data_IF_587034999305
#
_entry.id   IF_587034999305
#
_cell.length_a   1.000
_cell.length_b   1.000
_cell.length_c   1.000
_cell.angle_alpha   90.00
_cell.angle_beta   90.00
_cell.angle_gamma   90.00
#
_symmetry.space_group_name_H-M   'P 1'
#
loop_
_entity.id
_entity.type
_entity.pdbx_description
1 polymer ?
#
# COMPACT_ATOMS: atom_id res chain seq x y z
N UNK A 1 -27.55 -1.29 -21.65
CA UNK A 1 -27.38 0.23 -20.66
C UNK A 1 -26.16 0.43 -20.16
N UNK A 2 -24.97 0.80 -20.09
CA UNK A 2 -23.94 0.36 -18.91
C UNK A 2 -24.36 1.49 -17.80
N UNK A 3 -25.21 0.88 -16.46
CA UNK A 3 -25.31 1.56 -15.32
C UNK A 3 -23.79 2.12 -14.48
N UNK A 4 -23.46 2.91 -14.81
CA UNK A 4 -22.50 4.07 -14.50
C UNK A 4 -21.76 3.76 -13.03
N UNK A 5 -22.99 3.03 -12.23
CA UNK A 5 -23.20 2.86 -11.09
C UNK A 5 -22.96 1.39 -10.03
N UNK A 6 -23.27 0.42 -11.47
CA UNK A 6 -23.02 -0.90 -11.41
C UNK A 6 -21.48 -1.16 -12.34
N UNK A 7 -20.90 -1.97 -11.20
CA UNK A 7 -19.78 -2.24 -11.24
C UNK A 7 -19.45 -3.56 -12.58
N UNK A 8 -20.55 -3.26 -13.71
CA UNK A 8 -20.08 -4.29 -14.85
C UNK A 8 -18.70 -3.68 -15.75
N UNK A 9 -18.24 -2.92 -15.54
CA UNK A 9 -17.33 -2.61 -16.25
C UNK A 9 -15.77 -3.50 -15.49
N UNK A 10 -15.99 -3.65 -14.44
CA UNK A 10 -15.20 -4.77 -14.11
C UNK A 10 -15.88 -6.27 -14.08
N UNK A 11 -16.86 -6.88 -14.06
CA UNK A 11 -17.80 -8.04 -13.94
C UNK A 11 -17.74 -8.01 -15.20
N UNK A 12 -17.91 -8.15 -16.25
CA UNK A 12 -17.44 -8.51 -17.77
C UNK A 12 -16.19 -8.94 -18.05
N UNK A 13 -14.93 -7.87 -17.93
CA UNK A 13 -13.68 -8.32 -18.13
C UNK A 13 -13.04 -9.53 -17.60
N UNK A 14 -13.55 -9.48 -16.03
CA UNK A 14 -12.95 -11.01 -14.88
C UNK A 14 -13.83 -12.09 -15.51
N UNK A 15 -15.16 -12.19 -16.00
CA UNK A 15 -15.69 -12.80 -16.47
C UNK A 15 -14.87 -13.15 -17.66
N UNK A 16 -15.17 -12.39 -18.77
CA UNK A 16 -14.27 -12.68 -19.96
C UNK A 16 -13.03 -13.56 -19.79
N UNK A 17 -12.07 -13.02 -19.41
CA UNK A 17 -10.38 -13.69 -18.74
C UNK A 17 -10.97 -14.96 -18.40
N UNK A 18 -11.54 -15.00 -17.14
CA UNK A 18 -11.74 -16.37 -16.68
C UNK A 18 -12.37 -17.67 -17.50
N UNK A 19 -13.42 -17.10 -18.58
CA UNK A 19 -14.07 -18.02 -19.26
C UNK A 19 -13.45 -18.03 -20.46
N UNK A 20 -12.56 -17.72 -21.24
CA UNK A 20 -11.64 -17.62 -21.75
C UNK A 20 -10.10 -19.14 -21.26
N UNK A 21 -10.07 -18.70 -20.10
CA UNK A 21 -8.96 -19.77 -19.44
C UNK A 21 -9.65 -21.14 -18.73
N UNK A 22 -11.45 -21.20 -18.66
CA UNK A 22 -12.11 -22.37 -18.31
C UNK A 22 -11.90 -23.05 -19.47
N UNK A 23 -12.53 -22.19 -20.60
CA UNK A 23 -12.58 -22.95 -22.44
C UNK A 23 -11.36 -23.48 -22.81
N UNK A 24 -10.50 -23.14 -21.96
CA UNK A 24 -9.13 -23.80 -22.55
C UNK A 24 -8.59 -25.33 -21.56
N UNK A 25 -8.81 -24.60 -20.38
CA UNK A 25 -9.03 -25.96 -19.58
C UNK A 25 -10.09 -27.36 -19.25
N UNK A 26 -10.87 -26.58 -19.83
CA UNK A 26 -11.97 -27.68 -20.37
C UNK A 26 -12.17 -28.33 -21.29
N UNK A 27 -11.68 -28.31 -22.21
CA UNK A 27 -11.33 -28.83 -23.41
C UNK A 27 -10.34 -29.40 -23.08
N UNK A 28 -9.46 -30.17 -22.19
CA UNK A 28 -8.66 -30.76 -21.70
C UNK A 28 -9.01 -31.74 -20.48
N UNK A 29 -9.31 -30.65 -19.72
CA UNK A 29 -9.78 -32.03 -18.32
C UNK A 29 -11.51 -31.94 -18.34
N UNK A 30 -12.15 -31.89 -19.24
CA UNK A 30 -13.84 -31.36 -19.07
C UNK A 30 -13.90 -30.86 -18.58
N UNK A 31 -15.47 -30.10 -19.19
CA UNK A 31 -15.86 -28.98 -18.50
C UNK A 31 -16.56 -29.01 -17.22
N UNK A 32 -16.82 -30.09 -16.44
CA UNK A 32 -16.80 -30.10 -14.68
C UNK A 32 -16.48 -30.84 -14.12
N UNK A 33 -15.06 -30.58 -14.71
CA UNK A 33 -13.74 -31.03 -13.65
C UNK A 33 -13.54 -29.89 -12.63
N UNK A 34 -13.13 -30.20 -11.32
CA UNK A 34 -13.06 -29.29 -10.06
C UNK A 34 -11.51 -28.50 -10.92
N UNK A 35 -10.38 -28.91 -11.62
CA UNK A 35 -9.13 -28.43 -11.76
C UNK A 35 -9.52 -28.09 -12.81
N UNK A 36 -10.34 -27.71 -13.71
CA UNK A 36 -10.37 -26.87 -14.86
C UNK A 36 -11.53 -25.60 -14.78
N UNK A 37 -12.17 -25.75 -13.63
CA UNK A 37 -12.36 -23.80 -12.76
C UNK A 37 -11.44 -23.36 -11.85
N UNK A 38 -10.24 -24.60 -11.40
CA UNK A 38 -9.19 -24.25 -10.14
C UNK A 38 -8.39 -23.46 -11.05
N UNK A 39 -8.02 -24.06 -11.86
CA UNK A 39 -6.77 -23.60 -13.16
C UNK A 39 -7.35 -22.11 -13.25
N UNK A 40 -8.70 -21.86 -14.08
CA UNK A 40 -9.27 -20.47 -14.52
C UNK A 40 -9.46 -19.73 -13.82
N UNK A 41 -9.33 -19.88 -12.50
CA UNK A 41 -9.26 -18.91 -11.10
C UNK A 41 -7.64 -18.56 -11.04
N UNK A 42 -7.50 -19.42 -10.96
CA UNK A 42 -5.35 -19.15 -10.96
C UNK A 42 -5.25 -18.29 -12.06
N UNK A 43 -5.10 -19.12 -13.33
CA UNK A 43 -4.44 -17.73 -14.75
C UNK A 43 -5.71 -16.85 -15.02
N UNK A 44 -6.82 -16.40 -14.30
CA UNK A 44 -7.04 -15.31 -14.14
C UNK A 44 -6.24 -14.48 -13.39
N UNK A 45 -6.20 -14.57 -12.39
CA UNK A 45 -5.13 -13.68 -11.48
C UNK A 45 -3.86 -13.41 -11.77
N UNK A 46 -3.09 -14.69 -12.57
CA UNK A 46 -1.76 -14.46 -13.07
C UNK A 46 -1.89 -13.46 -14.57
N UNK A 47 -2.81 -13.56 -15.49
CA UNK A 47 -3.28 -12.67 -16.40
C UNK A 47 -3.61 -11.31 -16.23
N UNK A 48 -4.15 -10.92 -15.01
CA UNK A 48 -4.05 -9.34 -14.64
C UNK A 48 -3.22 -9.15 -14.07
N UNK A 49 -2.35 -10.15 -13.17
CA UNK A 49 -1.12 -9.44 -12.59
C UNK A 49 0.07 -9.17 -13.56
N UNK A 50 -0.03 -9.94 -14.92
CA UNK A 50 0.71 -9.82 -15.70
C UNK A 50 0.55 -8.56 -16.61
N UNK A 51 -0.36 -7.68 -17.29
CA UNK A 51 -1.08 -7.02 -17.22
C UNK A 51 -0.79 -5.73 -16.37
N UNK A 52 -0.82 -5.75 -15.18
CA UNK A 52 -0.44 -4.61 -13.79
C UNK A 52 0.88 -4.38 -13.51
N UNK A 53 1.59 -5.37 -14.24
CA UNK A 53 3.36 -5.86 -14.21
C UNK A 53 4.03 -4.26 -13.95
N UNK A 54 3.89 -3.90 -15.18
CA UNK A 54 4.86 -2.39 -15.21
C UNK A 54 3.98 -1.25 -14.22
N UNK A 55 2.64 -0.83 -13.70
CA UNK A 55 2.47 0.16 -12.59
C UNK A 55 2.86 -1.02 -11.69
N UNK A 56 3.12 -2.07 -11.03
CA UNK A 56 3.57 -2.83 -9.94
C UNK A 56 5.19 -2.57 -9.81
N UNK A 57 6.05 -2.60 -10.60
CA UNK A 57 7.44 -2.30 -10.85
C UNK A 57 7.74 -0.63 -10.56
N UNK A 58 7.03 0.52 -10.96
CA UNK A 58 6.51 2.17 -11.16
C UNK A 58 6.17 1.90 -9.43
N UNK A 59 5.39 1.20 -8.95
CA UNK A 59 5.09 1.28 -7.15
C UNK A 59 6.53 1.23 -6.30
N UNK A 60 7.00 0.19 -6.83
CA UNK A 60 8.04 -0.66 -5.58
C UNK A 60 9.51 0.58 -5.63
N UNK A 61 9.49 1.29 -7.08
CA UNK A 61 10.01 2.25 -7.43
C UNK A 61 9.94 3.99 -6.13
N UNK A 62 8.47 4.05 -6.81
CA UNK A 62 8.24 5.11 -6.20
C UNK A 62 8.26 4.71 -4.37
N UNK A 63 7.94 3.82 -3.64
CA UNK A 63 8.03 3.25 -2.64
C UNK A 63 9.86 3.24 -1.58
N UNK A 64 10.50 2.85 -2.50
CA UNK A 64 12.08 3.25 -2.40
C UNK A 64 12.33 4.41 -2.07
N UNK A 65 12.11 5.39 -3.27
CA UNK A 65 12.24 6.84 -3.55
C UNK A 65 11.87 7.74 -1.80
N UNK A 66 10.45 7.34 -1.74
CA UNK A 66 10.57 7.44 -0.47
C UNK A 66 10.71 7.25 0.91
N UNK A 67 11.62 5.93 0.64
CA UNK A 67 11.62 5.23 2.03
C UNK A 67 13.05 6.12 1.67
N UNK A 68 14.00 6.37 0.98
CA UNK A 68 15.11 7.55 1.06
C UNK A 68 14.91 8.86 1.42
N UNK A 69 14.01 9.54 1.09
CA UNK A 69 13.43 10.42 1.78
C UNK A 69 13.04 10.37 3.28
N UNK A 70 12.92 9.15 3.72
CA UNK A 70 12.57 9.27 5.54
C UNK A 70 13.29 10.29 6.11
N UNK A 71 14.75 10.20 5.99
CA UNK A 71 15.23 11.34 6.81
C UNK A 71 15.34 12.56 6.76
N UNK A 72 14.65 12.89 5.62
CA UNK A 72 13.96 14.55 5.34
C UNK A 72 12.89 14.84 5.53
N UNK A 73 12.31 13.62 5.63
CA UNK A 73 11.01 13.76 6.02
C UNK A 73 10.65 13.71 7.74
N UNK A 74 11.50 13.22 8.16
CA UNK A 74 11.73 13.56 9.83
C UNK A 74 12.32 14.56 10.37
N UNK A 75 13.30 15.16 9.69
CA UNK A 75 13.64 16.19 9.78
C UNK A 75 12.49 17.41 9.77
N UNK A 76 11.69 17.65 8.54
CA UNK A 76 10.43 18.26 8.14
C UNK A 76 9.73 17.97 9.41
N UNK A 77 8.99 16.97 10.06
CA UNK A 77 7.82 16.39 11.69
C UNK A 77 9.14 17.31 12.60
N UNK A 78 10.21 16.77 12.84
CA UNK A 78 10.04 17.63 13.83
C UNK A 78 11.04 19.01 13.67
N UNK A 79 10.73 19.79 12.61
CA UNK A 79 10.59 20.88 12.77
C UNK A 79 9.53 21.51 12.56
N UNK A 80 8.01 20.86 11.67
CA UNK A 80 7.35 21.78 11.59
C UNK A 80 5.97 20.97 12.49
N UNK A 81 6.47 19.76 13.44
CA UNK A 81 5.24 19.17 13.93
C UNK A 81 4.32 19.45 14.90
N UNK A 82 4.73 21.06 15.24
CA UNK A 82 2.92 21.62 15.70
C UNK A 82 2.13 22.18 14.71
N UNK A 83 2.91 22.68 13.72
CA UNK A 83 2.06 23.35 12.45
C UNK A 83 1.99 22.18 11.43
N UNK A 84 0.82 21.91 11.05
CA UNK A 84 0.29 20.79 10.22
C UNK A 84 0.01 21.49 9.05
N UNK A 85 -0.44 22.57 8.86
CA UNK A 85 0.04 23.41 7.27
C UNK A 85 1.14 23.67 7.04
N UNK A 86 1.81 24.21 7.68
CA UNK A 86 3.34 24.09 6.92
C UNK A 86 4.28 22.79 6.82
N UNK A 87 4.06 21.99 7.82
CA UNK A 87 4.56 20.75 7.62
C UNK A 87 3.69 19.71 5.87
N UNK A 88 2.30 19.65 6.21
CA UNK A 88 1.87 19.75 4.76
C UNK A 88 2.45 20.64 3.29
N UNK A 89 2.24 21.72 3.55
CA UNK A 89 3.35 22.38 2.42
C UNK A 89 4.53 22.35 1.99
N UNK A 90 5.49 21.88 3.13
CA UNK A 90 6.81 21.62 2.71
C UNK A 90 7.15 20.43 2.49
N UNK A 91 6.53 19.50 2.96
CA UNK A 91 6.03 18.21 2.91
C UNK A 91 5.75 17.52 1.03
N UNK A 92 5.08 18.60 0.28
CA UNK A 92 4.24 18.44 -0.82
C UNK A 92 5.34 19.47 -1.33
N UNK A 93 6.48 20.04 -1.32
CA UNK A 93 7.25 20.90 -2.03
C UNK A 93 8.54 19.75 -2.12
N UNK A 94 9.19 19.23 -0.55
CA UNK A 94 9.82 18.21 -1.11
C UNK A 94 9.49 16.73 -2.10
N UNK A 95 7.61 16.93 -2.11
CA UNK A 95 7.87 15.14 -3.14
C UNK A 95 7.62 16.10 -4.47
N UNK A 96 7.58 17.65 -4.52
CA UNK A 96 7.40 18.12 -5.81
C UNK A 96 9.47 18.16 -6.38
N UNK A 97 10.10 18.34 -5.79
CA UNK A 97 11.31 18.63 -5.68
C UNK A 97 11.67 16.97 -6.21
N UNK A 98 11.33 16.43 -5.62
CA UNK A 98 12.44 15.07 -5.88
C UNK A 98 11.18 13.58 -7.01
N UNK A 99 10.12 14.80 -7.73
CA UNK A 99 9.33 14.39 -8.54
C UNK A 99 8.78 13.14 -8.17
N UNK A 100 7.93 12.68 -7.19
CA UNK A 100 7.25 11.44 -6.56
C UNK A 100 5.91 11.80 -6.38
N UNK A 101 5.22 11.02 -6.65
CA UNK A 101 3.63 10.89 -6.20
C UNK A 101 3.54 10.19 -5.25
N UNK A 102 2.88 10.07 -4.01
CA UNK A 102 2.62 9.33 -2.90
C UNK A 102 1.39 8.24 -3.34
N UNK A 103 0.99 8.78 -4.30
CA UNK A 103 -0.07 8.54 -4.92
C UNK A 103 -0.30 7.23 -5.96
N UNK A 104 0.48 7.25 -6.60
CA UNK A 104 1.39 6.30 -7.45
C UNK A 104 1.38 4.91 -6.55
N UNK A 105 1.89 5.66 -5.70
CA UNK A 105 2.80 3.97 -4.51
C UNK A 105 1.53 3.29 -3.61
N UNK A 106 0.22 3.77 -3.48
CA UNK A 106 -0.97 3.11 -3.19
C UNK A 106 -1.70 2.94 -4.48
N UNK A 107 -1.76 3.19 -5.79
CA UNK A 107 -2.71 3.06 -6.41
C UNK A 107 -2.46 1.36 -7.25
N UNK A 108 -2.07 0.77 -7.54
CA UNK A 108 -2.06 -1.16 -7.53
C UNK A 108 -2.88 -2.00 -6.42
N UNK A 109 -2.58 -1.16 -5.32
CA UNK A 109 -3.52 -1.82 -4.31
C UNK A 109 -5.10 -1.47 -4.25
N UNK A 110 -4.96 -0.08 -4.97
CA UNK A 110 -6.44 0.27 -5.33
C UNK A 110 -7.21 -0.27 -6.26
N UNK A 111 -6.01 -0.51 -7.32
CA UNK A 111 -6.94 -1.01 -8.77
C UNK A 111 -7.35 -2.62 -7.98
N UNK A 112 -6.52 -3.14 -7.07
CA UNK A 112 -6.64 -4.57 -6.90
C UNK A 112 -8.47 -4.59 -6.08
N UNK A 113 -8.79 -3.87 -5.53
CA UNK A 113 -10.00 -3.80 -4.65
C UNK A 113 -11.53 -4.08 -5.46
N UNK A 114 -11.25 -3.39 -6.81
CA UNK A 114 -12.27 -3.47 -7.63
C UNK A 114 -12.48 -5.20 -8.71
N UNK A 115 -11.04 -5.52 -8.32
CA UNK A 115 -10.99 -6.68 -9.28
C UNK A 115 -11.27 -8.04 -8.36
N UNK A 116 -11.10 -7.81 -6.95
CA UNK A 116 -11.52 -9.09 -6.07
C UNK A 116 -12.75 -8.97 -5.88
N UNK A 117 -13.54 -7.55 -6.12
CA UNK A 117 -14.79 -7.33 -5.59
C UNK A 117 -15.56 -7.99 -7.12
N UNK A 118 -15.30 -7.76 -8.27
CA UNK A 118 -15.39 -8.81 -9.75
C UNK A 118 -15.33 -9.95 -9.75
N UNK A 119 -14.48 -10.42 -8.98
CA UNK A 119 -14.33 -11.66 -9.48
C UNK A 119 -15.17 -12.37 -8.20
N UNK A 120 -15.41 -11.91 -6.86
CA UNK A 120 -16.49 -12.50 -5.93
C UNK A 120 -17.58 -12.23 -5.90
N UNK A 121 -18.09 -11.25 -6.88
CA UNK A 121 -19.48 -11.35 -7.55
C UNK A 121 -19.64 -12.18 -8.37
N UNK A 122 -18.58 -12.20 -9.37
CA UNK A 122 -18.77 -13.43 -10.52
C UNK A 122 -19.13 -14.64 -10.25
N UNK A 123 -17.95 -15.39 -9.04
CA UNK A 123 -17.82 -16.35 -8.65
C UNK A 123 -19.38 -16.61 -7.47
N UNK A 124 -19.79 -15.90 -7.28
CA UNK A 124 -21.18 -15.54 -5.98
C UNK A 124 -22.57 -15.87 -7.12
N UNK A 125 -21.88 -14.79 -8.59
CA UNK A 125 -23.23 -15.39 -9.26
C UNK A 125 -23.34 -16.84 -9.98
N UNK A 126 -23.00 -17.64 -10.02
CA UNK A 126 -23.18 -18.88 -10.39
C UNK A 126 -23.82 -19.50 -9.75
N UNK A 127 -24.09 -19.20 -8.12
CA UNK A 127 -25.57 -19.79 -7.23
C UNK A 127 -26.32 -19.27 -6.78
N UNK A 128 -27.05 -18.67 -7.48
CA UNK A 128 -28.51 -17.48 -7.33
C UNK A 128 -29.41 -17.91 -6.89
N UNK A 129 -29.38 -19.10 -5.99
CA UNK A 129 -30.72 -19.68 -5.07
C UNK A 129 -30.67 -19.01 -3.30
N UNK A 130 -29.79 -18.60 -3.34
CA UNK A 130 -29.35 -17.68 -2.04
C UNK A 130 -29.90 -16.41 -2.00
N UNK A 131 -29.55 -15.96 -2.84
CA UNK A 131 -29.84 -14.27 -3.01
C UNK A 131 -29.14 -13.92 -2.62
N UNK A 132 -29.38 -12.08 -2.33
CA UNK A 132 -28.21 -11.36 -1.80
C UNK A 132 -27.55 -10.30 -2.87
N UNK A 133 -26.77 -9.62 -2.45
CA UNK A 133 -26.13 -8.33 -2.79
C UNK A 133 -26.39 -7.78 -4.59
N UNK A 134 -27.88 -7.74 -4.69
CA UNK A 134 -28.64 -7.23 -5.80
C UNK A 134 -28.42 -8.58 -7.14
N UNK A 135 -28.97 -9.63 -6.66
CA UNK A 135 -28.74 -10.82 -7.13
C UNK A 135 -30.61 -11.19 -6.97
N UNK A 136 -31.11 -11.62 -8.12
CA UNK A 136 -32.36 -12.17 -7.81
C UNK A 136 -32.41 -13.63 -7.07
N UNK A 137 -33.50 -14.06 -6.27
CA UNK A 137 -33.41 -15.17 -5.84
C UNK A 137 -34.25 -16.54 -7.12
N UNK A 138 -33.13 -17.08 -6.79
CA UNK A 138 -33.48 -18.27 -8.53
C UNK A 138 -34.59 -19.36 -7.80
N UNK A 139 -34.90 -20.42 -8.52
CA UNK A 139 -34.96 -21.78 -8.58
C UNK A 139 -33.78 -22.49 -8.64
N UNK A 140 -33.76 -23.61 -8.45
CA UNK A 140 -32.60 -24.16 -8.80
C UNK A 140 -32.36 -24.97 -9.96
N UNK A 141 -33.61 -24.80 -10.82
CA UNK A 141 -33.99 -25.01 -12.32
C UNK A 141 -33.88 -23.38 -13.18
N UNK A 142 -34.15 -22.64 -12.81
CA UNK A 142 -33.46 -21.08 -13.17
C UNK A 142 -32.69 -20.76 -13.08
N UNK A 143 -31.81 -21.14 -12.06
CA UNK A 143 -30.03 -20.65 -11.75
C UNK A 143 -29.43 -21.66 -12.78
N UNK A 144 -29.95 -23.21 -13.42
CA UNK A 144 -29.06 -23.75 -14.31
C UNK A 144 -29.46 -23.20 -15.57
N UNK A 145 -30.70 -22.84 -16.10
CA UNK A 145 -31.05 -22.00 -16.83
C UNK A 145 -30.80 -21.09 -17.39
N UNK A 146 -30.40 -20.37 -16.72
CA UNK A 146 -29.55 -18.62 -16.54
C UNK A 146 -28.29 -18.27 -16.98
N UNK A 147 -27.58 -18.14 -17.88
CA UNK A 147 -26.64 -17.88 -17.91
C UNK A 147 -26.01 -16.79 -17.03
N UNK A 148 -24.16 -16.57 -16.88
CA UNK A 148 -23.88 -15.89 -15.82
C UNK A 148 -22.46 -14.53 -16.49
N UNK A 149 -22.73 -13.73 -17.11
CA UNK A 149 -21.93 -12.91 -17.91
C UNK A 149 -21.28 -13.61 -19.32
N UNK A 150 -20.56 -13.81 -19.61
CA UNK A 150 -20.00 -14.41 -20.34
C UNK A 150 -19.86 -16.19 -20.44
N UNK A 151 -20.53 -16.91 -19.22
CA UNK A 151 -20.62 -18.12 -18.90
C UNK A 151 -21.87 -18.70 -19.46
N UNK A 152 -22.19 -19.30 -20.58
CA UNK A 152 -23.63 -19.95 -20.99
C UNK A 152 -24.31 -20.57 -19.72
N UNK A 153 -25.74 -20.78 -19.80
CA UNK A 153 -26.19 -21.36 -18.76
C UNK A 153 -25.67 -23.14 -18.92
N UNK A 154 -25.08 -23.43 -19.82
CA UNK A 154 -24.55 -25.17 -19.54
C UNK A 154 -23.62 -24.90 -18.95
N UNK A 155 -22.32 -23.83 -19.23
CA UNK A 155 -21.53 -23.43 -18.43
C UNK A 155 -21.63 -23.30 -16.83
N UNK A 156 -22.53 -22.56 -16.72
CA UNK A 156 -23.19 -22.61 -15.09
C UNK A 156 -23.35 -23.55 -13.96
N UNK A 157 -24.11 -24.85 -15.37
CA UNK A 157 -24.54 -26.02 -15.12
C UNK A 157 -23.27 -26.98 -14.64
N UNK A 158 -21.88 -26.95 -15.61
CA UNK A 158 -20.58 -27.77 -15.10
C UNK A 158 -19.88 -26.68 -13.93
N UNK A 159 -20.25 -25.39 -13.65
CA UNK A 159 -19.84 -24.98 -12.62
C UNK A 159 -20.48 -25.77 -11.17
N UNK A 160 -21.48 -25.43 -11.01
CA UNK A 160 -22.48 -26.67 -10.21
C UNK A 160 -22.00 -27.53 -9.80
N UNK A 161 -21.42 -28.18 -10.75
CA UNK A 161 -21.67 -30.08 -11.14
C UNK A 161 -19.60 -29.90 -10.47
N UNK A 162 -19.10 -28.79 -10.49
CA UNK A 162 -17.26 -29.05 -10.51
C UNK A 162 -17.13 -29.55 -8.78
N UNK A 163 -16.82 -30.50 -8.75
CA UNK A 163 -16.34 -30.70 -6.97
C UNK A 163 -15.31 -31.76 -7.14
N UNK A 164 -14.71 -31.53 -6.17
CA UNK A 164 -13.36 -32.38 -5.27
C UNK A 164 -13.60 -33.43 -4.32
N UNK A 165 -14.26 -34.29 -4.43
CA UNK A 165 -14.51 -35.30 -3.84
C UNK A 165 -15.95 -35.18 -2.54
N UNK A 166 -16.82 -34.94 -3.44
CA UNK A 166 -18.08 -33.74 -2.62
C UNK A 166 -17.61 -32.58 -2.34
N UNK A 167 -16.64 -31.89 -2.96
CA UNK A 167 -16.62 -30.09 -2.42
C UNK A 167 -16.55 -29.31 -3.82
N UNK A 168 -17.31 -28.89 -4.04
CA UNK A 168 -18.00 -28.37 -4.70
C UNK A 168 -17.14 -26.81 -4.85
N UNK A 169 -16.51 -26.17 -5.70
CA UNK A 169 -15.25 -25.12 -6.48
C UNK A 169 -16.14 -23.84 -5.42
N UNK A 170 -17.38 -23.97 -5.68
CA UNK A 170 -18.03 -22.55 -5.41
C UNK A 170 -18.63 -22.73 -4.10
N UNK A 171 -18.42 -23.75 -3.23
CA UNK A 171 -18.95 -23.88 -1.97
C UNK A 171 -18.39 -23.47 -1.14
N UNK A 172 -18.77 -23.20 0.18
CA UNK A 172 -18.00 -22.56 1.51
C UNK A 172 -18.37 -23.30 2.34
N UNK A 173 -17.00 -23.73 3.85
CA UNK A 173 -17.20 -23.99 4.43
C UNK A 173 -18.05 -24.11 5.58
N UNK A 174 -18.61 -22.64 5.81
CA UNK A 174 -20.13 -22.38 6.74
C UNK A 174 -21.54 -22.54 5.94
N UNK A 175 -21.35 -22.53 4.43
CA UNK A 175 -22.68 -22.32 4.14
C UNK A 175 -23.53 -23.69 4.45
N UNK A 176 -24.64 -22.98 4.65
CA UNK A 176 -26.14 -23.60 5.30
C UNK A 176 -27.30 -23.46 4.54
N UNK A 177 -27.32 -22.20 2.86
CA UNK A 177 -28.25 -22.22 2.19
C UNK A 177 -27.81 -22.15 0.65
N UNK A 178 -28.79 -22.69 -0.32
CA UNK A 178 -28.25 -22.98 -1.40
C UNK A 178 -27.65 -24.49 -2.01
N UNK A 179 -27.64 -25.51 -1.04
CA UNK A 179 -26.87 -26.91 -1.37
C UNK A 179 -27.29 -27.24 -2.34
N UNK A 180 -28.40 -27.17 -2.44
CA UNK A 180 -29.31 -27.77 -3.29
C UNK A 180 -29.13 -27.48 -4.76
N UNK A 181 -28.33 -26.58 -4.88
CA UNK A 181 -28.11 -25.99 -6.26
C UNK A 181 -26.58 -26.64 -7.12
N UNK A 182 -25.73 -27.89 -5.62
CA UNK A 182 -24.95 -28.13 -6.20
C UNK A 182 -24.87 -29.83 -6.13
N UNK A 183 -24.62 -30.10 -7.38
CA UNK A 183 -25.41 -31.84 -8.02
C UNK A 183 -24.54 -32.57 -6.41
N UNK A 184 -23.18 -32.50 -6.06
CA UNK A 184 -22.90 -33.44 -4.67
C UNK A 184 -22.38 -32.21 -3.92
N UNK A 185 -22.65 -32.68 -2.63
CA UNK A 185 -21.73 -31.23 -1.71
C UNK A 185 -21.61 -32.07 -0.17
N UNK A 186 -20.79 -32.41 0.11
CA UNK A 186 -20.32 -32.60 1.33
C UNK A 186 -19.75 -32.14 2.35
N UNK A 187 -19.72 -31.48 3.65
CA UNK A 187 -19.26 -29.92 4.00
C UNK A 187 -18.07 -30.96 5.06
N UNK A 188 -17.57 -31.90 5.34
CA UNK A 188 -16.43 -32.28 5.46
C UNK A 188 -15.51 -32.61 4.06
N UNK A 189 -16.17 -33.05 3.32
CA UNK A 189 -15.34 -32.65 1.97
C UNK A 189 -14.61 -30.94 1.58
N UNK A 190 -15.55 -30.08 1.44
CA UNK A 190 -15.68 -28.43 1.85
C UNK A 190 -14.38 -28.36 2.93
N UNK A 191 -14.30 -28.86 4.25
CA UNK A 191 -13.36 -28.55 5.11
C UNK A 191 -12.09 -29.59 4.71
N UNK A 192 -12.11 -29.83 4.22
CA UNK A 192 -11.01 -31.21 3.94
C UNK A 192 -10.19 -30.65 2.42
N UNK A 193 -10.96 -30.08 2.12
CA UNK A 193 -10.26 -29.30 0.53
C UNK A 193 -10.03 -27.76 0.94
N UNK A 194 -11.09 -27.51 1.69
CA UNK A 194 -10.52 -26.09 1.86
C UNK A 194 -9.69 -24.98 2.39
N UNK A 195 -9.50 -26.44 4.07
CA UNK A 195 -8.55 -25.67 5.03
C UNK A 195 -7.18 -25.90 4.99
N UNK A 196 -6.55 -26.67 3.95
CA UNK A 196 -5.10 -26.95 3.77
C UNK A 196 -4.88 -25.84 2.75
N UNK A 197 -5.57 -25.25 1.98
CA UNK A 197 -5.21 -24.20 0.88
C UNK A 197 -5.65 -23.13 1.63
N UNK A 198 -6.46 -22.63 2.34
CA UNK A 198 -6.68 -21.59 3.30
C UNK A 198 -5.15 -21.50 4.39
N UNK A 199 -4.82 -22.17 5.04
CA UNK A 199 -3.84 -22.25 5.62
C UNK A 199 -2.83 -21.91 5.21
N UNK A 200 -2.08 -23.01 3.88
CA UNK A 200 -0.89 -22.19 2.87
C UNK A 200 -0.99 -21.17 2.36
N UNK A 201 -2.41 -20.35 2.32
CA UNK A 201 -2.66 -19.06 1.49
C UNK A 201 -2.15 -18.04 2.78
N UNK A 202 -2.74 -18.56 4.12
CA UNK A 202 -2.19 -18.02 5.52
C UNK A 202 -0.89 -17.76 5.67
N UNK A 203 -0.40 -18.84 5.38
CA UNK A 203 1.23 -19.34 5.95
C UNK A 203 1.86 -18.39 4.61
N UNK A 204 1.96 -18.02 3.10
CA UNK A 204 2.13 -17.91 2.38
C UNK A 204 1.96 -16.18 2.18
N UNK A 205 0.75 -15.61 2.57
CA UNK A 205 0.82 -14.01 3.11
C UNK A 205 1.19 -13.92 3.73
N UNK A 206 1.92 -14.49 5.17
CA UNK A 206 2.70 -14.04 6.18
C UNK A 206 4.30 -14.22 5.39
N UNK A 207 4.68 -15.01 5.06
CA UNK A 207 5.52 -15.14 4.57
C UNK A 207 6.23 -13.67 3.59
N UNK A 208 5.47 -13.43 2.73
CA UNK A 208 5.10 -12.29 1.61
C UNK A 208 4.98 -11.12 2.18
N UNK A 209 4.42 -10.87 3.41
CA UNK A 209 4.46 -9.59 4.24
C UNK A 209 5.89 -9.62 4.75
N UNK A 210 6.21 -10.39 5.29
CA UNK A 210 7.86 -10.80 5.86
C UNK A 210 8.89 -10.32 5.09
N UNK A 211 8.98 -10.96 3.80
CA UNK A 211 9.54 -10.58 2.71
C UNK A 211 9.57 -9.25 2.75
N UNK A 212 8.77 -7.98 2.58
CA UNK A 212 8.17 -7.17 2.28
C UNK A 212 8.67 -6.19 3.34
N UNK A 213 8.77 -6.48 4.81
CA UNK A 213 8.83 -5.68 5.75
C UNK A 213 10.12 -5.67 6.18
N UNK A 214 11.02 -6.80 5.86
CA UNK A 214 12.15 -6.92 5.92
C UNK A 214 13.26 -6.25 5.47
N UNK A 215 12.95 -5.53 3.80
CA UNK A 215 13.41 -4.79 2.64
C UNK A 215 13.25 -3.51 3.18
N UNK A 216 12.62 -2.47 4.49
CA UNK A 216 12.28 -1.16 4.84
C UNK A 216 13.30 -1.05 5.07
N UNK A 217 13.88 0.04 5.30
CA UNK A 217 14.94 1.52 5.69
C UNK A 217 15.03 1.25 6.94
N UNK A 218 15.54 0.91 8.14
CA UNK A 218 15.55 0.99 9.62
C UNK A 218 14.34 2.53 9.99
N UNK A 219 14.96 3.59 8.97
CA UNK A 219 14.16 4.96 9.54
C UNK A 219 12.78 4.05 9.32
N UNK A 220 12.72 4.35 8.27
CA UNK A 220 11.25 3.80 7.43
C UNK A 220 10.76 2.66 9.29
N UNK A 221 11.32 1.91 9.04
CA UNK A 221 10.56 0.70 10.10
C UNK A 221 10.94 1.41 11.64
N UNK A 222 10.85 2.34 11.75
CA UNK A 222 11.02 3.19 13.08
C UNK A 222 10.36 4.17 13.37
N UNK A 223 9.50 4.21 12.08
CA UNK A 223 8.33 4.80 12.58
C UNK A 223 7.35 4.72 13.37
N UNK A 224 6.30 4.86 13.73
CA UNK A 224 5.18 4.58 14.81
C UNK A 224 3.88 4.46 13.62
N UNK A 225 3.70 4.80 13.09
CA UNK A 225 2.65 4.20 12.09
C UNK A 225 2.76 3.30 11.17
N UNK A 226 4.03 3.00 10.65
CA UNK A 226 4.90 1.94 10.07
C UNK A 226 4.82 0.70 10.34
N UNK A 227 5.89 0.90 11.67
CA UNK A 227 5.31 0.16 13.04
C UNK A 227 4.07 -0.70 13.04
N UNK A 228 3.00 0.15 13.25
CA UNK A 228 1.43 -0.53 13.10
C UNK A 228 0.94 -1.14 11.66
N UNK A 229 1.50 -0.34 10.53
CA UNK A 229 1.03 -0.94 9.45
C UNK A 229 1.76 -2.60 9.07
N UNK A 230 3.01 -2.66 9.91
CA UNK A 230 3.77 -3.69 9.80
C UNK A 230 3.11 -4.94 10.73
N UNK A 231 2.89 -4.26 11.69
CA UNK A 231 1.97 -5.49 12.63
C UNK A 231 1.16 -6.04 12.05
N UNK A 232 0.20 -4.91 11.28
CA UNK A 232 -1.15 -5.69 10.47
C UNK A 232 -0.96 -6.36 9.65
N UNK A 233 0.73 -6.23 8.78
CA UNK A 233 0.54 -6.55 7.87
C UNK A 233 1.11 -8.00 8.19
N UNK A 234 1.73 -8.19 8.52
CA UNK A 234 2.24 -9.96 9.62
C UNK A 234 1.49 -10.60 10.59
N UNK A 235 0.40 -9.89 10.94
CA UNK A 235 -0.48 -10.96 12.12
C UNK A 235 -1.78 -10.51 11.64
N UNK A 236 -1.84 -10.03 11.37
CA UNK A 236 -3.53 -9.46 11.34
C UNK A 236 -4.08 -9.78 9.70
N UNK A 237 -3.75 -9.55 8.72
CA UNK A 237 -3.91 -10.23 7.49
C UNK A 237 -3.75 -11.83 7.14
N UNK A 238 -2.72 -12.41 7.34
CA UNK A 238 -2.54 -13.44 7.61
C UNK A 238 -3.53 -14.48 8.36
N UNK A 239 -4.10 -14.29 9.55
CA UNK A 239 -4.80 -14.37 10.51
C UNK A 239 -6.29 -14.23 9.94
N UNK A 240 -6.26 -12.68 9.63
CA UNK A 240 -7.40 -12.84 8.79
C UNK A 240 -8.25 -13.92 7.30
N UNK A 241 -6.81 -14.20 6.74
CA UNK A 241 -7.77 -15.43 5.60
C UNK A 241 -8.03 -16.32 6.14
N UNK A 242 -7.30 -16.77 7.32
CA UNK A 242 -7.38 -17.79 8.00
C UNK A 242 -9.04 -17.93 8.98
N UNK A 243 -9.11 -16.90 9.36
CA UNK A 243 -10.55 -16.83 10.29
C UNK A 243 -11.20 -16.71 9.17
N UNK A 244 -11.18 -15.62 8.27
CA UNK A 244 -12.61 -15.54 6.82
C UNK A 244 -12.52 -16.02 6.07
N UNK A 245 -11.33 -17.10 5.80
CA UNK A 245 -11.56 -17.94 4.67
C UNK A 245 -12.86 -19.17 4.88
N UNK A 246 -13.95 -19.64 6.23
CA UNK A 246 -14.78 -20.37 5.93
C UNK A 246 -16.07 -19.60 5.72
N UNK A 247 -15.71 -18.54 5.11
CA UNK A 247 -16.89 -17.55 4.99
C UNK A 247 -17.08 -17.49 3.19
N UNK A 248 -15.78 -17.87 2.90
CA UNK A 248 -15.60 -17.45 1.55
C UNK A 248 -15.78 -19.11 0.40
N UNK A 249 -16.14 -18.90 -0.21
CA UNK A 249 -16.14 -20.02 -1.81
C UNK A 249 -14.61 -20.63 -1.79
N UNK A 250 -14.32 -21.89 -1.92
CA UNK A 250 -13.17 -22.33 -2.50
C UNK A 250 -12.76 -21.51 -3.33
N UNK A 251 -12.94 -21.27 -4.49
CA UNK A 251 -12.50 -20.95 -5.71
C UNK A 251 -11.56 -19.54 -5.28
N UNK A 252 -12.18 -18.52 -4.56
CA UNK A 252 -11.69 -17.01 -3.85
C UNK A 252 -10.62 -17.94 -2.65
N UNK A 253 -10.80 -18.79 -2.10
CA UNK A 253 -9.52 -19.39 -1.52
C UNK A 253 -8.59 -19.46 -2.16
N UNK A 254 -8.56 -20.08 -3.43
CA UNK A 254 -7.83 -20.58 -4.52
C UNK A 254 -7.00 -19.48 -4.93
N UNK A 255 -8.37 -18.40 -5.58
CA UNK A 255 -7.29 -17.51 -6.08
C UNK A 255 -6.66 -16.36 -5.16
N UNK A 256 -6.96 -16.36 -3.95
CA UNK A 256 -5.92 -15.69 -2.63
C UNK A 256 -4.38 -16.72 -2.65
N UNK A 257 -4.44 -17.70 -2.82
CA UNK A 257 -3.12 -18.66 -2.80
C UNK A 257 -2.89 -18.63 -3.99
N UNK A 258 -3.34 -18.37 -5.39
CA UNK A 258 -2.88 -17.77 -6.52
C UNK A 258 -1.62 -16.45 -6.68
N UNK A 259 -2.59 -15.74 -6.03
CA UNK A 259 -2.13 -14.11 -5.89
C UNK A 259 -0.66 -14.38 -4.70
N UNK A 260 -0.70 -15.13 -3.94
CA UNK A 260 0.90 -15.53 -3.46
C UNK A 260 1.44 -16.01 -3.67
N UNK A 261 1.71 -16.93 -4.67
CA UNK A 261 2.48 -17.64 -5.43
C UNK A 261 3.03 -16.51 -6.36
N UNK A 262 1.99 -15.51 -6.71
CA UNK A 262 2.42 -14.52 -8.02
C UNK A 262 3.13 -13.68 -7.45
N UNK A 263 2.85 -13.34 -6.04
CA UNK A 263 3.56 -11.89 -5.19
C UNK A 263 4.75 -12.45 -5.00
N UNK A 264 4.93 -13.67 -4.63
CA UNK A 264 6.35 -14.09 -4.21
C UNK A 264 7.56 -14.25 -5.51
N UNK A 265 6.94 -14.62 -6.47
CA UNK A 265 7.51 -14.72 -7.70
C UNK A 265 7.74 -13.67 -8.14
N UNK A 266 7.10 -12.30 -8.63
CA UNK A 266 7.07 -11.08 -8.44
C UNK A 266 7.79 -10.55 -7.63
N UNK A 267 8.09 -10.17 -6.84
CA UNK A 267 8.53 -9.51 -5.36
C UNK A 267 10.32 -10.16 -5.88
N UNK A 268 10.71 -11.61 -5.65
CA UNK A 268 11.76 -12.22 -5.90
C UNK A 268 13.08 -10.92 -6.78
N UNK A 269 11.85 -11.86 -8.22
CA UNK A 269 12.94 -10.91 -9.84
C UNK A 269 12.47 -9.25 -9.42
N UNK A 270 11.32 -8.71 -8.88
CA UNK A 270 11.68 -7.12 -8.59
C UNK A 270 12.78 -6.41 -8.30
N UNK A 271 12.75 -6.98 -6.95
CA UNK A 271 13.61 -6.93 -6.30
C UNK A 271 15.18 -6.86 -6.57
N UNK A 272 15.36 -8.14 -6.97
CA UNK A 272 16.97 -8.64 -7.95
C UNK A 272 16.94 -7.65 -9.09
N UNK A 273 16.48 -7.34 -9.65
CA UNK A 273 16.60 -6.03 -10.83
C UNK A 273 16.98 -4.92 -10.03
N UNK A 274 16.28 -4.41 -9.26
CA UNK A 274 16.32 -3.08 -8.58
C UNK A 274 17.65 -3.11 -7.75
N UNK A 275 18.25 -4.29 -6.97
CA UNK A 275 18.69 -4.22 -6.54
C UNK A 275 20.28 -4.39 -7.34
N UNK A 276 20.57 -4.85 -8.04
CA UNK A 276 21.63 -4.58 -9.08
C UNK A 276 21.44 -3.33 -9.93
N UNK A 277 20.58 -2.70 -10.10
CA UNK A 277 20.60 -1.20 -10.92
C UNK A 277 20.92 -0.27 -9.92
N UNK A 278 20.47 -0.23 -8.01
CA UNK A 278 21.55 0.43 -7.21
C UNK A 278 23.13 -0.32 -6.57
N UNK A 279 23.31 -1.64 -6.98
CA UNK A 279 24.82 -1.73 -7.17
C UNK A 279 25.48 -0.93 -8.14
N UNK A 280 24.99 -1.05 -9.57
CA UNK A 280 25.61 -0.52 -10.66
C UNK A 280 25.69 0.86 -10.53
N UNK A 281 24.67 1.73 -9.99
CA UNK A 281 24.83 2.89 -9.52
C UNK A 281 25.77 3.31 -8.26
N UNK A 282 25.86 2.67 -7.47
CA UNK A 282 27.13 2.68 -6.53
C UNK A 282 28.57 2.42 -6.98
N UNK A 283 28.54 1.68 -8.00
CA UNK A 283 29.89 1.67 -9.11
C UNK A 283 30.05 2.33 -9.60
N UNK A 284 29.62 3.40 -10.08
CA UNK A 284 29.12 4.54 -10.93
C UNK A 284 29.82 5.47 -10.71
N UNK A 285 29.04 5.91 -8.74
CA UNK A 285 30.01 6.82 -8.11
C UNK A 285 30.72 6.42 -7.71
N UNK A 286 31.82 5.32 -7.30
CA UNK A 286 32.67 5.31 -6.64
C UNK A 286 33.82 5.37 -7.37
N UNK A 287 33.77 5.30 -8.99
CA UNK A 287 34.12 5.53 -10.34
C UNK A 287 34.42 6.96 -10.44
N UNK A 288 33.58 7.34 -10.52
CA UNK A 288 33.41 9.16 -10.64
C UNK A 288 33.82 9.74 -9.72
N UNK A 289 34.37 9.29 -7.97
CA UNK A 289 35.06 9.75 -6.91
C UNK A 289 36.33 9.36 -7.39
N UNK A 290 36.76 8.40 -7.79
CA UNK A 290 38.02 7.88 -8.12
C UNK A 290 39.02 8.53 -9.72
N UNK A 291 37.89 9.12 -10.40
CA UNK A 291 38.25 9.59 -11.57
C UNK A 291 38.85 11.34 -11.23
N UNK A 292 37.92 11.55 -10.30
CA UNK A 292 37.82 12.96 -9.66
C UNK A 292 38.85 13.28 -8.69
N UNK A 293 39.28 12.11 -8.14
CA UNK A 293 39.86 12.01 -6.96
C UNK A 293 41.60 12.80 -7.00
N UNK A 294 42.01 13.73 -6.20
CA UNK A 294 42.94 14.43 -6.55
C UNK A 294 44.57 13.39 -6.75
N UNK A 295 45.13 13.55 -7.75
CA UNK A 295 46.41 12.54 -7.74
C UNK A 295 47.52 12.23 -6.29
N UNK A 296 47.98 11.35 -6.05
CA UNK A 296 48.67 10.82 -5.21
C UNK A 296 49.58 12.00 -4.66
N UNK A 297 49.69 13.02 -3.69
CA UNK A 297 50.37 13.91 -3.22
C UNK A 297 50.63 15.31 -3.99
N UNK A 298 48.72 15.68 -4.40
CA UNK A 298 48.34 17.22 -4.61
C UNK A 298 48.08 17.86 -3.50
N UNK A 299 48.90 18.68 -3.04
CA UNK A 299 48.08 19.17 -1.88
C UNK A 299 46.76 19.68 -2.00
N UNK A 300 46.38 20.09 -1.00
CA UNK A 300 44.55 20.84 -1.02
C UNK A 300 44.72 22.18 -1.36
N UNK A 301 43.73 22.36 -2.53
CA UNK A 301 43.30 24.17 -2.84
C UNK A 301 43.34 24.35 -1.68
N UNK A 302 44.33 25.54 -1.26
CA UNK A 302 43.69 26.56 -0.16
C UNK A 302 42.63 27.25 -0.90
N UNK A 303 41.03 27.24 0.03
CA UNK A 303 40.21 28.30 -0.56
C UNK A 303 40.53 29.77 -0.16
N UNK A 304 41.33 30.73 -1.05
CA UNK A 304 40.93 31.92 -1.07
C UNK A 304 40.14 32.45 -0.19
N UNK A 305 38.80 32.28 0.53
CA UNK A 305 37.67 32.65 0.94
C UNK A 305 38.46 33.25 2.71
N UNK A 306 39.14 31.95 2.97
CA UNK A 306 39.52 31.73 4.67
C UNK A 306 40.88 32.51 4.90
N UNK A 307 41.26 33.45 3.94
CA UNK A 307 42.71 34.14 4.16
C UNK A 307 42.68 35.55 4.45
N UNK A 308 41.31 35.90 5.08
CA UNK A 308 40.91 37.38 5.28
C UNK A 308 40.64 37.22 6.29
N UNK A 309 40.53 36.70 7.59
CA UNK A 309 40.19 36.49 8.78
C UNK A 309 41.28 36.08 9.65
N UNK A 310 42.15 36.96 9.45
CA UNK A 310 43.86 36.46 10.50
C UNK A 310 44.81 37.22 10.17
N UNK A 311 44.52 38.52 10.00
CA UNK A 311 45.58 39.58 10.12
C UNK A 311 45.48 40.40 11.52
N UNK A 312 46.61 40.60 12.10
CA UNK A 312 46.70 40.77 12.92
C UNK A 312 47.04 42.77 13.33
N UNK A 313 46.68 43.21 14.06
CA UNK A 313 46.85 44.81 14.04
C UNK A 313 48.39 44.97 14.16
N UNK A 314 48.46 46.24 13.87
CA UNK A 314 48.87 47.64 14.53
C UNK A 314 49.06 48.55 13.58
N UNK A 315 48.46 49.65 14.21
CA UNK A 315 49.48 51.10 14.24
C UNK A 315 49.47 51.80 13.34
N UNK A 316 48.81 53.27 12.87
CA UNK A 316 49.42 53.82 12.84
C UNK A 316 48.83 55.00 11.59
N UNK A 317 48.22 56.59 11.90
CA UNK A 317 47.82 57.55 11.68
C UNK A 317 47.80 58.37 10.39
N UNK A 318 46.38 59.02 10.52
CA UNK A 318 47.10 60.21 9.26
C UNK A 318 45.75 59.96 8.39
N UNK A 319 45.38 60.99 8.40
CA UNK A 319 44.66 61.58 7.68
C UNK A 319 43.66 61.93 6.47
N UNK A 320 42.77 62.81 6.80
CA UNK A 320 41.76 63.70 5.53
C UNK A 320 41.50 63.32 4.13
N UNK A 321 40.02 63.34 4.14
CA UNK A 321 39.36 64.47 3.66
C UNK A 321 38.59 63.69 2.15
N UNK A 322 37.38 64.18 2.04
CA UNK A 322 36.18 64.59 0.96
C UNK A 322 35.85 63.57 0.05
N UNK A 323 34.72 63.39 0.38
CA UNK A 323 32.95 64.03 -0.13
C UNK A 323 32.57 63.97 -1.50
N UNK A 324 31.30 63.74 -1.33
CA UNK A 324 30.27 63.45 -2.51
C UNK A 324 29.97 62.11 -2.77
N UNK A 325 28.89 61.64 -2.86
CA UNK A 325 27.70 62.25 -2.82
C UNK A 325 26.67 61.36 -4.05
N UNK A 326 25.68 61.56 -3.37
CA UNK A 326 24.21 61.24 -4.68
C UNK A 326 23.96 59.88 -4.64
N UNK A 327 22.67 59.48 -4.35
CA UNK A 327 20.96 59.54 -4.33
C UNK A 327 20.22 58.41 -4.18
N UNK A 328 19.40 58.36 -3.79
CA UNK A 328 18.65 57.09 -3.91
C UNK A 328 17.37 57.66 -5.09
N UNK A 329 16.82 56.89 -5.81
CA UNK A 329 15.41 57.54 -5.44
C UNK A 329 14.07 56.33 -4.92
N UNK A 330 13.40 57.07 -4.23
CA UNK A 330 12.21 56.34 -4.07
C UNK A 330 10.98 56.79 -5.10
N UNK A 331 10.08 56.07 -5.79
CA UNK A 331 8.93 56.55 -5.92
C UNK A 331 7.47 56.07 -5.21
N UNK A 332 7.15 56.54 -4.62
CA UNK A 332 6.36 56.56 -4.31
C UNK A 332 4.65 56.56 -5.39
N UNK A 333 3.37 56.10 -5.14
CA UNK A 333 2.08 56.72 -5.80
C UNK A 333 1.34 55.45 -5.47
N UNK A 334 0.07 55.78 -4.40
CA UNK A 334 -1.06 56.28 -4.39
C UNK A 334 -2.15 55.68 -4.95
N UNK A 335 -2.96 55.77 -4.37
CA UNK A 335 -4.46 56.03 -4.92
C UNK A 335 -5.56 54.97 -5.00
N UNK A 336 -6.09 54.57 -4.35
CA UNK A 336 -7.74 55.20 -4.13
C UNK A 336 -8.76 53.98 -3.93
N UNK A 337 -9.30 53.62 -3.28
CA UNK A 337 -10.91 53.64 -2.95
C UNK A 337 -11.65 52.77 -3.89
N UNK A 338 -12.78 51.87 -3.13
CA UNK A 338 -13.54 51.51 -4.30
C UNK A 338 -14.48 49.82 -2.93
N UNK A 339 -15.23 50.37 -1.87
CA UNK A 339 -16.49 50.35 -1.36
C UNK A 339 -17.33 49.10 -1.96
N UNK A 340 -17.98 48.09 -0.57
CA UNK A 340 -18.79 47.33 -1.36
C UNK A 340 -19.11 46.06 -0.24
N UNK A 341 -20.08 46.95 1.00
CA UNK A 341 -20.45 45.92 1.92
C UNK A 341 -21.39 44.89 1.72
N UNK A 342 -21.18 43.80 3.16
CA UNK A 342 -21.70 42.61 2.91
C UNK A 342 -22.41 41.90 4.09
N UNK A 343 -22.95 42.36 5.08
CA UNK A 343 -22.80 41.50 6.57
C UNK A 343 -23.46 40.30 6.45
N UNK A 344 -23.48 39.68 7.81
CA UNK A 344 -24.25 38.56 8.60
C UNK A 344 -23.36 37.40 8.13
N UNK A 345 -23.01 36.45 9.17
CA UNK A 345 -23.63 35.90 10.37
C UNK A 345 -23.05 34.94 11.29
N UNK A 346 -22.50 34.90 12.81
CA UNK A 346 -22.00 34.28 13.25
C UNK A 346 -23.00 33.16 13.63
N UNK A 347 -23.60 31.89 14.37
CA UNK A 347 -24.18 31.63 15.53
C UNK A 347 -22.92 30.65 16.39
N UNK A 348 -23.07 30.71 17.26
CA UNK A 348 -22.80 30.92 18.73
C UNK A 348 -22.63 29.62 19.09
N UNK A 349 -21.60 29.17 20.45
CA UNK A 349 -21.27 28.37 21.01
C UNK A 349 -22.87 27.85 22.34
N UNK A 350 -22.66 26.75 22.88
CA UNK A 350 -23.22 26.97 24.09
C UNK A 350 -22.38 26.32 24.94
N UNK A 351 -22.59 26.51 26.08
CA UNK A 351 -22.29 26.67 27.86
C UNK A 351 -21.66 25.51 28.15
N UNK A 352 -20.78 25.49 29.59
CA UNK A 352 -20.70 24.41 30.55
C UNK A 352 -21.74 24.77 31.38
N UNK A 353 -21.96 23.35 32.65
CA UNK A 353 -22.02 23.91 33.64
C UNK A 353 -21.14 23.12 34.49
N UNK A 354 -20.52 23.76 35.61
CA UNK A 354 -19.81 23.83 36.93
C UNK A 354 -20.13 22.70 38.19
N UNK A 355 -19.08 22.83 38.75
CA UNK A 355 -18.73 22.40 40.00
C UNK A 355 -18.82 20.74 39.89
N UNK A 356 -17.55 20.37 41.03
CA UNK A 356 -17.25 20.60 42.62
C UNK A 356 -16.40 19.94 42.86
N UNK A 357 -15.37 20.12 43.78
CA UNK A 357 -15.12 18.98 44.74
C UNK A 357 -13.77 18.63 45.36
N UNK A 358 -12.74 19.41 45.64
CA UNK A 358 -11.51 19.02 46.68
C UNK A 358 -10.38 17.75 46.95
N UNK A 359 -9.60 18.51 46.72
CA UNK A 359 -8.65 18.05 47.72
C UNK A 359 -7.81 16.56 47.44
N UNK A 360 -6.16 16.39 47.22
CA UNK A 360 -5.23 16.31 48.28
C UNK A 360 -4.09 15.64 47.25
N UNK A 361 -2.95 16.72 47.45
CA UNK A 361 -1.72 16.41 47.66
C UNK A 361 -1.48 15.46 48.57
N UNK A 362 -0.14 14.44 48.00
CA UNK A 362 1.14 14.70 48.36
C UNK A 362 2.41 14.45 47.26
N UNK A 363 3.34 15.39 47.57
CA UNK A 363 4.45 15.30 47.76
C UNK A 363 5.40 13.99 47.50
N UNK A 364 6.02 13.82 46.74
CA UNK A 364 7.04 13.07 46.64
C UNK A 364 9.05 13.10 45.87
N UNK A 365 9.56 12.87 46.24
CA UNK A 365 11.17 13.97 46.05
C UNK A 365 11.65 12.95 44.98
N UNK A 366 12.14 13.63 44.29
CA UNK A 366 13.62 13.11 43.42
C UNK A 366 14.75 12.63 43.89
N UNK A 367 14.97 11.45 43.51
CA UNK A 367 16.88 11.24 43.92
C UNK A 367 17.91 11.85 42.99
N UNK A 368 18.80 12.46 43.14
CA UNK A 368 19.84 12.86 42.71
C UNK A 368 20.34 11.46 41.80
N UNK A 369 21.13 11.83 40.81
CA UNK A 369 22.28 10.44 40.49
C UNK A 369 24.03 10.74 40.55
N UNK A 370 24.26 9.01 40.73
CA UNK A 370 25.52 9.66 41.35
C UNK A 370 25.83 8.18 42.02
N UNK A 371 26.49 7.18 41.35
CA UNK A 371 27.42 6.15 42.25
C UNK A 371 27.73 5.12 41.45
N UNK A 372 29.01 4.75 40.97
CA UNK A 372 29.43 3.93 39.91
C UNK A 372 29.84 2.71 41.21
N UNK A 373 29.48 1.51 40.10
CA UNK A 373 29.54 0.02 41.06
C UNK A 373 31.41 -0.04 40.89
N UNK A 374 31.71 -0.76 41.91
CA UNK A 374 33.29 -1.08 41.89
C UNK A 374 33.48 -2.81 41.32
N UNK A 375 34.41 -3.03 40.42
CA UNK A 375 34.77 -3.92 39.64
C UNK A 375 35.68 -5.29 41.25
N UNK A 376 35.09 -6.32 40.65
CA UNK A 376 35.44 -7.53 41.51
C UNK A 376 35.97 -8.31 41.08
N UNK A 377 37.33 -8.36 41.23
CA UNK A 377 38.39 -9.69 40.59
C UNK A 377 37.46 -10.93 41.45
N UNK A 378 37.18 -11.86 40.70
CA UNK A 378 38.17 -13.54 40.24
C UNK A 378 37.46 -14.33 39.59
#
# INVERSE_FOLDING_TARGET
MFDFFSLDFVYYPVSWIMWVWYKLFAAVLGPSNFFAWALSVMFLVFTLRALLYKPFVRQIRTTRQMQELQPQIKALQKKYGKDRQRMALEMQKLQREHGFNPILGCLPMLAQIPVFIGLYHVLRSFNRTTGGFGQPHLTVAQNRATGNYFFSAADVGHFLDANLFGAPIGAYMTQRAGLDAFTYFSRPAVIAVGAPVMILAGIATYFNSRASVARQSPEAAANPQTAMMNKLALYVFPLGVVVGGPFLPLAIILYWFANNIWTFGQQHIVFGMIEKEDEAKRQEVVQRRAANAPAPGAKPKRNPKTAAASGDGSSGGGDESTDSGSAAPRTDIDGSDGDGTGTQTAPAQPEKPGSGGRNNAPTNRTPRPGARPKRRKR
#
